data_IF_327910436143
#
_entry.id   IF_327910436143
#
_cell.length_a   1.000
_cell.length_b   1.000
_cell.length_c   1.000
_cell.angle_alpha   90.00
_cell.angle_beta   90.00
_cell.angle_gamma   90.00
#
_symmetry.space_group_name_H-M   'P 1'
#
loop_
_entity.id
_entity.type
_entity.pdbx_description
1 polymer ?
#
# COMPACT_ATOMS: atom_id res chain seq x y z
N UNK A 1 -5.16 8.06 2.73
CA UNK A 1 -5.05 9.15 1.76
C UNK A 1 -4.82 10.11 1.19
N UNK A 2 -4.71 10.85 1.31
CA UNK A 2 -3.41 11.86 1.40
C UNK A 2 -1.78 11.59 1.48
N UNK A 3 -1.84 10.80 2.59
CA UNK A 3 -0.28 10.57 2.97
C UNK A 3 -0.01 9.39 2.06
N UNK A 4 -0.55 8.32 1.38
CA UNK A 4 -0.39 7.34 0.85
C UNK A 4 0.13 7.85 -0.91
N UNK A 5 -0.09 9.14 -1.02
CA UNK A 5 0.27 9.65 -2.63
C UNK A 5 1.48 10.17 -1.89
N UNK A 6 2.23 10.78 -1.01
CA UNK A 6 3.34 10.88 -0.62
C UNK A 6 4.58 9.64 -0.30
N UNK A 7 3.72 8.47 0.09
CA UNK A 7 4.42 7.19 0.29
C UNK A 7 4.40 6.78 -1.10
N UNK A 8 3.81 6.74 -2.32
CA UNK A 8 3.72 6.27 -3.73
C UNK A 8 5.05 7.39 -4.66
N UNK A 9 5.00 8.47 -3.86
CA UNK A 9 6.22 9.69 -4.05
C UNK A 9 7.29 8.94 -3.65
N UNK A 10 7.45 8.72 -2.59
CA UNK A 10 8.50 8.23 -1.90
C UNK A 10 9.70 6.62 -2.71
N UNK A 11 8.48 5.70 -2.93
CA UNK A 11 8.42 4.72 -3.19
C UNK A 11 9.31 4.68 -5.07
N UNK A 12 8.62 5.51 -5.82
CA UNK A 12 9.28 5.86 -7.23
C UNK A 12 10.48 6.33 -6.92
N UNK A 13 10.80 7.59 -5.76
CA UNK A 13 12.03 7.94 -5.90
C UNK A 13 13.12 7.19 -5.32
N UNK A 14 12.98 6.02 -5.07
CA UNK A 14 13.50 4.79 -4.27
C UNK A 14 13.71 4.19 -5.83
N UNK A 15 12.84 3.43 -6.60
CA UNK A 15 13.09 2.91 -7.42
C UNK A 15 13.80 3.45 -8.79
N UNK A 16 13.79 5.33 -8.66
CA UNK A 16 14.53 6.01 -9.57
C UNK A 16 16.03 6.02 -9.29
N UNK A 17 16.16 5.93 -7.54
CA UNK A 17 17.67 5.77 -7.33
C UNK A 17 18.76 4.96 -7.87
N UNK A 18 17.75 3.76 -7.56
CA UNK A 18 18.41 2.13 -7.50
C UNK A 18 18.91 2.31 -9.36
N UNK A 19 17.82 2.54 -10.24
CA UNK A 19 17.69 2.61 -11.53
C UNK A 19 18.59 3.29 -12.60
N UNK A 20 18.63 4.69 -11.79
CA UNK A 20 19.86 5.76 -12.97
C UNK A 20 20.95 5.56 -13.19
N UNK A 21 21.22 5.55 -14.00
CA UNK A 21 22.81 5.46 -14.66
C UNK A 21 23.39 4.11 -14.43
N UNK A 22 22.55 2.58 -14.68
CA UNK A 22 22.82 1.71 -14.78
C UNK A 22 23.20 1.46 -16.23
N UNK A 23 24.61 0.32 -15.86
CA UNK A 23 24.93 -0.14 -17.85
C UNK A 23 24.43 -1.22 -17.85
N UNK A 24 24.17 -1.05 -19.14
CA UNK A 24 23.64 -3.03 -19.88
C UNK A 24 23.96 -4.01 -18.85
N UNK A 25 25.34 -4.15 -18.82
CA UNK A 25 26.12 -5.29 -17.62
C UNK A 25 25.30 -5.08 -16.41
N UNK A 26 25.35 -4.79 -16.47
CA UNK A 26 24.43 -4.16 -14.64
C UNK A 26 22.66 -4.50 -14.75
N UNK A 27 22.46 -4.33 -15.67
CA UNK A 27 20.88 -4.33 -16.12
C UNK A 27 20.32 -5.96 -16.25
N UNK A 28 21.66 -6.45 -17.20
CA UNK A 28 21.28 -8.18 -17.26
C UNK A 28 21.91 -8.68 -16.33
N UNK A 29 22.84 -8.34 -15.20
CA UNK A 29 23.32 -9.07 -14.82
C UNK A 29 21.93 -9.19 -13.00
N UNK A 30 21.69 -8.11 -12.82
CA UNK A 30 20.31 -8.18 -11.89
C UNK A 30 18.70 -8.06 -12.32
N UNK A 31 18.91 -9.16 -13.64
CA UNK A 31 17.83 -9.26 -13.95
C UNK A 31 16.60 -8.02 -14.50
N UNK A 32 16.99 -7.51 -14.72
CA UNK A 32 16.52 -5.94 -14.92
C UNK A 32 16.03 -5.98 -16.26
N UNK A 33 16.12 -6.44 -17.70
CA UNK A 33 16.31 -6.47 -18.54
C UNK A 33 14.70 -6.40 -19.41
N UNK A 34 14.12 -7.15 -18.94
CA UNK A 34 13.06 -7.68 -19.23
C UNK A 34 11.64 -6.18 -19.25
N UNK A 35 12.29 -5.75 -18.33
CA UNK A 35 11.69 -4.46 -17.55
C UNK A 35 12.13 -3.06 -18.48
N UNK A 36 13.48 -3.32 -18.92
CA UNK A 36 14.33 -2.19 -18.72
C UNK A 36 13.93 -2.48 -21.00
N UNK A 37 13.63 -2.86 -21.54
CA UNK A 37 13.12 -3.27 -22.68
C UNK A 37 12.08 -2.58 -23.19
N UNK A 38 11.02 -2.41 -22.05
CA UNK A 38 9.56 -2.00 -22.31
C UNK A 38 9.89 -0.75 -21.73
N UNK A 39 10.48 0.10 -20.69
CA UNK A 39 10.40 0.83 -19.51
C UNK A 39 11.54 1.52 -19.53
N UNK A 40 13.10 1.03 -20.26
CA UNK A 40 14.06 1.59 -19.72
C UNK A 40 14.46 1.78 -18.58
N UNK A 41 14.63 2.88 -17.59
CA UNK A 41 14.40 2.65 -16.55
C UNK A 41 13.29 4.04 -15.43
N UNK A 42 12.38 4.29 -16.72
CA UNK A 42 11.53 4.92 -16.28
C UNK A 42 10.36 4.14 -15.10
N UNK A 43 9.50 5.01 -14.45
CA UNK A 43 8.83 4.46 -13.18
C UNK A 43 7.54 4.25 -13.67
N UNK A 44 7.03 2.86 -13.42
CA UNK A 44 6.20 1.98 -14.88
C UNK A 44 5.43 1.52 -13.43
N UNK A 45 4.07 2.19 -13.06
CA UNK A 45 3.05 1.07 -11.91
C UNK A 45 2.67 -0.24 -12.02
N UNK A 46 3.59 -0.82 -11.44
CA UNK A 46 3.19 -2.23 -11.56
C UNK A 46 4.34 -2.86 -10.47
N UNK A 47 3.31 -4.20 -10.46
CA UNK A 47 3.87 -4.91 -8.85
C UNK A 47 4.83 -5.91 -9.27
N UNK A 48 5.54 -6.62 -8.61
CA UNK A 48 7.05 -6.83 -8.83
C UNK A 48 6.66 -8.08 -9.52
N UNK A 49 5.88 -8.70 -10.22
CA UNK A 49 5.30 -9.63 -11.41
C UNK A 49 5.14 -9.15 -12.52
N UNK A 50 5.16 -8.12 -12.88
CA UNK A 50 4.90 -7.03 -13.95
C UNK A 50 3.77 -6.81 -14.22
N UNK A 51 2.56 -7.03 -13.08
CA UNK A 51 1.24 -6.77 -13.43
C UNK A 51 0.65 -4.94 -13.04
N UNK A 52 0.12 -4.42 -14.42
CA UNK A 52 0.02 -2.64 -14.33
C UNK A 52 -0.53 -2.65 -12.93
N UNK A 53 -0.60 -1.29 -12.26
CA UNK A 53 -1.70 -0.88 -11.35
C UNK A 53 -3.06 -0.61 -12.39
N UNK A 54 -4.17 -1.34 -11.82
CA UNK A 54 -5.51 -0.91 -12.31
C UNK A 54 -6.29 -0.35 -11.01
N UNK A 55 -7.66 0.25 -11.74
CA UNK A 55 -8.62 0.34 -10.42
C UNK A 55 -9.55 -1.05 -10.02
N UNK A 56 -8.97 -2.06 -10.96
CA UNK A 56 -9.09 -3.29 -10.31
C UNK A 56 -8.99 -3.79 -8.38
N UNK A 57 -8.15 -3.03 -8.28
CA UNK A 57 -6.91 -3.15 -6.45
C UNK A 57 -7.73 -2.33 -5.86
N UNK A 58 -8.63 -1.25 -5.76
CA UNK A 58 -9.28 -0.76 -5.33
C UNK A 58 -10.44 -1.21 -4.49
N UNK A 59 -10.49 -1.80 -3.81
CA UNK A 59 -11.72 -2.19 -2.52
C UNK A 59 -13.00 -0.83 -2.32
N UNK A 60 -14.08 -1.18 -2.53
CA UNK A 60 -14.80 0.15 -1.84
C UNK A 60 -16.52 -0.24 -2.12
N UNK A 61 -17.07 -0.46 -0.93
CA UNK A 61 -18.68 -0.69 -0.80
C UNK A 61 -19.19 0.64 -0.51
N UNK A 62 -18.82 1.69 -0.04
CA UNK A 62 -20.30 2.68 0.57
C UNK A 62 -20.91 2.36 2.06
N UNK A 63 -19.98 1.24 2.51
CA UNK A 63 -20.30 1.09 3.93
C UNK A 63 -19.46 0.76 4.70
N UNK A 64 -19.51 2.34 5.97
CA UNK A 64 -18.28 2.37 6.50
C UNK A 64 -17.67 1.10 7.58
N UNK A 65 -18.16 0.07 8.26
CA UNK A 65 -17.62 -1.12 8.75
C UNK A 65 -17.32 -2.08 7.42
N UNK A 66 -17.51 -2.47 6.21
CA UNK A 66 -17.14 -3.15 5.36
C UNK A 66 -15.56 -2.38 4.90
N UNK A 67 -15.72 -1.23 4.36
CA UNK A 67 -14.63 -0.30 4.13
C UNK A 67 -13.36 -0.07 5.44
N UNK A 68 -13.72 -0.46 6.48
CA UNK A 68 -12.71 -0.44 7.15
C UNK A 68 -11.87 -1.55 7.56
N UNK A 69 -12.60 -2.44 7.32
CA UNK A 69 -12.23 -4.04 6.99
C UNK A 69 -11.21 -3.84 5.84
N UNK A 70 -11.37 -3.21 5.05
CA UNK A 70 -10.61 -3.60 3.53
C UNK A 70 -9.26 -2.69 3.77
N UNK A 71 -9.40 -1.59 4.76
CA UNK A 71 -8.58 -0.86 4.91
C UNK A 71 -7.37 -1.03 5.88
N UNK A 72 -8.05 -1.80 6.70
CA UNK A 72 -7.20 -3.04 8.12
C UNK A 72 -6.51 -3.91 7.03
N UNK A 73 -7.03 -4.53 6.39
CA UNK A 73 -6.51 -6.11 5.16
C UNK A 73 -5.45 -4.89 4.51
N UNK A 74 -5.25 -3.95 3.89
CA UNK A 74 -5.15 -3.41 2.88
C UNK A 74 -3.57 -2.99 4.07
N UNK A 75 -3.94 -2.53 4.95
CA UNK A 75 -2.39 -1.99 5.92
C UNK A 75 -1.57 -2.75 6.03
N UNK A 76 -2.47 -4.23 6.61
CA UNK A 76 -1.29 -5.25 6.67
C UNK A 76 -0.75 -6.24 5.43
N UNK A 77 -1.58 -6.01 4.27
CA UNK A 77 -0.97 -6.54 3.65
C UNK A 77 0.55 -5.63 2.78
N UNK A 78 0.19 -4.14 3.33
CA UNK A 78 1.24 -3.54 2.94
C UNK A 78 2.53 -3.26 3.67
N UNK A 79 2.21 -3.84 5.39
CA UNK A 79 3.33 -3.65 6.40
C UNK A 79 4.30 -5.23 5.99
N UNK A 80 3.46 -6.06 5.00
CA UNK A 80 3.74 -7.74 4.90
C UNK A 80 5.39 -7.30 4.26
N UNK A 81 4.61 -6.74 3.02
CA UNK A 81 5.17 -6.43 1.94
C UNK A 81 6.54 -5.58 2.07
N UNK A 82 6.63 -4.59 2.73
CA UNK A 82 8.03 -4.13 3.49
C UNK A 82 8.44 -4.77 4.34
N UNK A 83 7.88 -5.35 5.29
CA UNK A 83 8.95 -6.76 6.13
C UNK A 83 9.63 -7.51 5.11
N UNK A 84 8.70 -7.83 3.75
CA UNK A 84 9.40 -8.68 2.84
C UNK A 84 11.06 -8.06 1.99
N UNK A 85 10.49 -6.97 1.79
CA UNK A 85 11.65 -5.89 0.92
C UNK A 85 12.58 -5.78 2.28
N UNK A 86 12.50 -4.98 3.42
CA UNK A 86 13.48 -5.19 4.30
C UNK A 86 14.47 -6.67 4.22
N UNK A 87 13.78 -7.88 4.13
CA UNK A 87 14.60 -9.27 4.06
C UNK A 87 15.77 -9.13 2.90
N UNK A 88 15.47 -8.46 2.03
CA UNK A 88 16.16 -8.85 0.78
C UNK A 88 17.07 -7.13 0.40
N UNK A 89 16.70 -6.01 0.85
CA UNK A 89 17.49 -5.06 0.93
C UNK A 89 18.56 -4.77 2.09
N UNK A 90 19.52 -4.37 1.62
CA UNK A 90 20.93 -4.27 2.52
C UNK A 90 21.43 -2.58 2.55
N UNK A 91 21.03 -2.42 1.80
CA UNK A 91 21.28 -0.85 1.34
C UNK A 91 20.86 -0.18 2.64
N UNK A 92 21.54 0.23 3.93
CA UNK A 92 20.57 1.68 4.91
C UNK A 92 19.74 2.56 3.47
N UNK A 93 20.26 3.30 2.71
CA UNK A 93 19.38 4.36 2.24
C UNK A 93 18.37 3.81 1.07
N UNK A 94 17.94 2.50 1.15
CA UNK A 94 16.99 2.07 1.00
C UNK A 94 16.10 1.60 2.09
N UNK A 95 16.57 0.83 2.91
CA UNK A 95 16.23 0.04 4.55
C UNK A 95 15.33 1.37 5.15
N UNK A 96 16.28 2.59 5.34
CA UNK A 96 16.01 3.53 6.60
C UNK A 96 14.11 4.30 5.93
N UNK A 97 14.24 4.49 4.43
CA UNK A 97 12.79 5.14 4.22
C UNK A 97 11.40 3.85 4.32
N UNK A 98 12.23 2.76 3.92
CA UNK A 98 11.45 1.30 4.08
C UNK A 98 10.70 0.99 5.76
N UNK A 99 11.69 1.21 6.14
CA UNK A 99 11.40 1.49 7.98
C UNK A 99 10.18 2.17 8.14
N UNK A 100 10.62 3.24 7.45
CA UNK A 100 9.57 4.27 7.54
C UNK A 100 8.30 4.36 7.59
N UNK A 101 8.15 3.88 6.53
CA UNK A 101 6.90 3.68 5.75
C UNK A 101 6.04 2.26 6.48
N UNK A 102 7.10 0.90 6.50
CA UNK A 102 6.50 0.38 7.46
C UNK A 102 5.79 0.70 8.69
N UNK A 103 6.46 1.72 9.26
CA UNK A 103 6.13 2.38 10.72
C UNK A 103 4.29 2.71 10.64
N UNK A 104 4.36 3.65 9.20
CA UNK A 104 3.33 4.17 8.86
C UNK A 104 2.33 3.24 9.24
N UNK A 105 2.05 2.23 8.31
CA UNK A 105 0.83 0.80 8.14
C UNK A 105 0.78 0.61 9.39
N UNK A 106 1.76 0.23 10.70
CA UNK A 106 1.28 0.51 11.58
C UNK A 106 0.29 0.76 12.50
N UNK A 107 0.76 2.70 12.19
CA UNK A 107 -0.14 3.94 12.51
C UNK A 107 -1.47 3.77 11.66
N UNK A 108 -1.37 3.70 10.36
CA UNK A 108 -2.29 3.25 9.79
C UNK A 108 -3.28 2.75 10.33
N UNK A 109 -2.97 0.85 9.97
CA UNK A 109 -3.89 0.17 11.18
C UNK A 109 -4.34 0.74 12.65
N UNK A 110 -3.33 0.76 13.51
CA UNK A 110 -4.15 0.87 14.36
C UNK A 110 -5.69 2.80 14.49
N UNK A 111 -5.02 3.29 13.77
CA UNK A 111 -5.96 4.36 13.28
C UNK A 111 -7.34 3.55 12.73
N UNK A 112 -7.16 2.91 11.96
CA UNK A 112 -8.29 2.35 10.81
C UNK A 112 -9.46 1.61 11.86
N UNK A 113 -8.85 0.53 12.68
CA UNK A 113 -8.92 0.03 13.91
C UNK A 113 -10.10 0.51 15.30
N UNK A 114 -9.29 1.73 15.56
CA UNK A 114 -9.75 2.65 16.22
C UNK A 114 -11.64 3.33 15.39
N UNK A 115 -11.09 3.67 14.17
CA UNK A 115 -11.90 3.79 13.99
C UNK A 115 -13.77 3.27 13.80
N UNK A 116 -12.85 2.09 13.78
CA UNK A 116 -14.04 0.54 13.17
C UNK A 116 -14.80 0.03 14.71
N UNK A 117 -13.97 0.96 15.83
CA UNK A 117 -14.37 0.39 16.84
C UNK A 117 -15.08 1.86 17.47
N UNK A 118 -15.13 2.79 17.10
CA UNK A 118 -16.17 4.09 17.16
C UNK A 118 -17.23 4.20 16.09
N UNK A 119 -17.10 3.34 14.96
CA UNK A 119 -18.26 3.26 14.13
C UNK A 119 -19.28 2.31 14.84
N UNK A 120 -18.79 1.10 15.56
CA UNK A 120 -19.59 -0.12 15.97
C UNK A 120 -20.06 0.32 17.28
N UNK A 121 -19.23 1.37 18.09
CA UNK A 121 -19.93 1.44 19.27
C UNK A 121 -21.51 2.56 19.28
N UNK A 122 -21.68 3.44 17.57
CA UNK A 122 -22.86 3.92 17.54
C UNK A 122 -23.84 3.12 16.67
N UNK A 123 -23.47 2.10 17.02
CA UNK A 123 -24.75 0.88 16.21
C UNK A 123 -25.41 -0.03 17.49
N UNK A 124 -26.20 -0.26 16.98
CA UNK A 124 -27.17 -1.45 17.93
C UNK A 124 -25.85 -2.86 18.17
N UNK A 125 -25.80 -2.54 19.80
CA UNK A 125 -24.61 -3.77 19.88
C UNK A 125 -25.73 -5.16 19.31
N UNK A 126 -26.89 -5.10 19.24
CA UNK A 126 -27.22 -6.87 19.34
C UNK A 126 -27.80 -6.50 17.96
N UNK A 127 -27.16 -5.86 17.02
CA UNK A 127 -27.53 -6.28 15.34
C UNK A 127 -26.23 -5.18 14.95
N UNK A 128 -24.99 -5.05 14.66
CA UNK A 128 -24.13 -4.56 14.10
C UNK A 128 -24.34 -4.11 12.40
N UNK A 129 -25.20 -5.17 11.74
CA UNK A 129 -25.47 -5.20 10.28
C UNK A 129 -26.86 -5.23 10.36
N UNK A 130 -27.76 -4.30 10.91
CA UNK A 130 -29.21 -4.18 11.18
C UNK A 130 -28.91 -2.97 9.90
N UNK A 131 -28.10 -2.29 9.57
CA UNK A 131 -27.98 -0.95 8.65
C UNK A 131 -27.09 -0.89 8.09
N UNK A 132 -26.77 -0.04 7.01
CA UNK A 132 -25.26 0.79 6.79
C UNK A 132 -25.79 2.14 6.85
N UNK A 133 -25.21 2.78 8.11
CA UNK A 133 -24.80 4.11 9.09
C UNK A 133 -24.37 4.85 7.97
N UNK A 134 -24.18 4.74 6.85
CA UNK A 134 -24.13 5.80 5.88
C UNK A 134 -24.51 6.61 4.94
N UNK A 135 -25.56 5.50 4.67
CA UNK A 135 -26.63 5.16 3.64
C UNK A 135 -28.44 5.58 4.21
N UNK A 136 -28.50 4.77 5.48
CA UNK A 136 -29.87 4.34 6.26
C UNK A 136 -30.22 5.33 7.22
N UNK A 137 -31.21 5.93 7.00
CA UNK A 137 -31.22 7.34 7.78
C UNK A 137 -32.31 6.47 8.74
N UNK A 138 -31.78 6.96 10.06
CA UNK A 138 -32.92 6.55 10.90
C UNK A 138 -34.39 7.40 10.70
N UNK A 139 -35.23 6.47 10.76
CA UNK A 139 -37.28 6.76 10.78
C UNK A 139 -37.27 7.57 11.86
#
# INVERSE_FOLDING_TARGET
>A
GTEELAHLEMISTIVYQLTRNLTPEQIKAGGFQDYFINHTTGIYPADASGEPFSALTIDVAGDPITDLHEDLAAEQKARTTYDNILRYAEDPDVRDPIKFLRQREVVHYQRFGEALRIATDHLDSKNFYAMNPAFDKKA
#
